data_IF_799732349903
#
_entry.id   IF_799732349903
#
_cell.length_a   1.000
_cell.length_b   1.000
_cell.length_c   1.000
_cell.angle_alpha   90.00
_cell.angle_beta   90.00
_cell.angle_gamma   90.00
#
_symmetry.space_group_name_H-M   'P 1'
#
loop_
_entity.id
_entity.type
_entity.pdbx_description
1 polymer ?
#
# COMPACT_ATOMS: atom_id res chain seq x y z
N UNK A 1 -11.88 3.55 -4.02
CA UNK A 1 -11.24 1.66 -4.63
C UNK A 1 -10.90 1.51 -3.37
N UNK A 2 -9.99 2.39 -2.18
CA UNK A 2 -9.89 1.92 -1.09
C UNK A 2 -10.90 0.92 -0.11
N UNK A 3 -12.35 1.82 -0.06
CA UNK A 3 -13.12 1.78 0.61
C UNK A 3 -14.02 0.40 0.28
N UNK A 4 -13.76 0.42 -1.25
CA UNK A 4 -14.81 -0.75 -1.64
C UNK A 4 -13.77 -2.28 -1.40
N UNK A 5 -12.78 -1.92 -1.29
CA UNK A 5 -12.16 -3.08 -1.06
C UNK A 5 -12.29 -3.63 0.50
N UNK A 6 -11.98 -2.71 1.27
CA UNK A 6 -12.59 -3.06 2.54
C UNK A 6 -13.83 -3.03 3.53
N UNK A 7 -14.81 -2.84 2.56
CA UNK A 7 -16.52 -3.34 2.68
C UNK A 7 -16.29 -4.70 2.23
N UNK A 8 -15.33 -4.83 1.10
CA UNK A 8 -15.79 -6.66 0.88
C UNK A 8 -14.40 -7.40 0.25
N UNK A 9 -13.57 -7.46 1.58
CA UNK A 9 -12.25 -7.92 1.86
C UNK A 9 -12.16 -9.26 1.54
N UNK A 10 -13.06 -9.89 1.32
CA UNK A 10 -13.25 -11.35 0.57
C UNK A 10 -12.36 -11.41 -0.85
N UNK A 11 -12.71 -10.05 -1.51
CA UNK A 11 -12.60 -10.12 -3.17
C UNK A 11 -10.82 -9.87 -3.21
N UNK A 12 -10.06 -9.56 -2.27
CA UNK A 12 -8.48 -9.82 -2.34
C UNK A 12 -8.22 -10.54 -1.78
N UNK A 13 -8.79 -11.88 -1.55
CA UNK A 13 -8.15 -13.14 -0.85
C UNK A 13 -8.76 -13.82 -2.77
N UNK A 14 -9.77 -14.09 -2.85
CA UNK A 14 -10.23 -14.60 -4.25
C UNK A 14 -9.77 -14.12 -5.34
N UNK A 15 -9.46 -13.21 -5.99
CA UNK A 15 -9.34 -12.32 -7.01
C UNK A 15 -7.92 -12.22 -6.69
N UNK A 16 -7.08 -13.14 -7.43
CA UNK A 16 -5.53 -12.92 -7.66
C UNK A 16 -5.65 -11.95 -8.69
N UNK A 17 -5.12 -10.82 -8.11
CA UNK A 17 -4.88 -9.61 -9.17
C UNK A 17 -3.56 -9.57 -9.72
N UNK A 18 -2.44 -10.47 -10.00
CA UNK A 18 -1.76 -10.98 -10.66
C UNK A 18 -1.98 -10.83 -12.41
N UNK A 19 -3.11 -10.68 -12.81
CA UNK A 19 -3.19 -10.64 -14.04
C UNK A 19 -4.25 -9.30 -14.73
N UNK A 20 -4.31 -9.31 -16.11
CA UNK A 20 -4.45 -7.93 -16.65
C UNK A 20 -6.06 -7.71 -16.57
N UNK A 21 -6.35 -6.62 -16.39
CA UNK A 21 -8.06 -5.93 -16.00
C UNK A 21 -8.73 -7.05 -17.30
N UNK A 22 -9.87 -7.57 -16.40
CA UNK A 22 -10.40 -8.45 -17.34
C UNK A 22 -11.69 -8.74 -17.17
N UNK A 23 -12.56 -7.94 -16.11
CA UNK A 23 -14.04 -7.84 -15.97
C UNK A 23 -14.55 -6.63 -16.35
N UNK A 24 -15.61 -6.53 -16.20
CA UNK A 24 -15.96 -5.15 -17.20
C UNK A 24 -16.18 -3.87 -15.98
N UNK A 25 -15.69 -4.16 -14.80
CA UNK A 25 -15.54 -3.16 -13.85
C UNK A 25 -14.07 -2.52 -13.63
N UNK A 26 -13.24 -3.81 -13.84
CA UNK A 26 -11.90 -3.49 -14.02
C UNK A 26 -11.59 -2.49 -15.56
N UNK A 27 -12.29 -3.06 -16.47
CA UNK A 27 -12.11 -2.04 -17.76
C UNK A 27 -12.60 -0.83 -17.64
N UNK A 28 -13.97 -1.20 -17.18
CA UNK A 28 -14.28 0.65 -17.00
C UNK A 28 -13.51 1.32 -16.15
N UNK A 29 -12.70 1.16 -14.83
CA UNK A 29 -11.71 1.92 -14.08
C UNK A 29 -11.13 2.24 -14.55
N UNK A 30 -10.33 1.14 -15.66
CA UNK A 30 -8.75 1.02 -16.12
C UNK A 30 -8.94 2.39 -17.51
N UNK A 31 -10.12 2.62 -18.19
CA UNK A 31 -10.83 3.47 -19.30
C UNK A 31 -10.85 4.90 -18.40
N UNK A 32 -10.87 4.74 -17.29
CA UNK A 32 -11.54 5.97 -17.01
C UNK A 32 -10.19 6.88 -16.13
N UNK A 33 -9.52 5.79 -15.60
CA UNK A 33 -8.26 6.14 -15.34
C UNK A 33 -7.23 6.56 -16.96
N UNK A 34 -7.46 6.07 -17.50
CA UNK A 34 -6.95 6.78 -18.98
C UNK A 34 -6.93 8.28 -19.20
N UNK A 35 -8.39 8.53 -19.27
CA UNK A 35 -9.25 9.43 -19.39
C UNK A 35 -8.49 10.38 -18.50
N UNK A 36 -8.17 10.89 -17.20
CA UNK A 36 -7.82 11.39 -16.16
C UNK A 36 -6.74 12.30 -16.65
N UNK A 37 -5.66 10.99 -17.05
CA UNK A 37 -4.30 10.86 -17.39
C UNK A 37 -4.20 11.83 -18.51
N UNK A 38 -5.11 12.20 -19.58
CA UNK A 38 -5.08 12.53 -21.11
C UNK A 38 -4.31 14.09 -20.82
N UNK A 39 -4.12 14.57 -21.61
CA UNK A 39 -3.23 15.82 -21.67
C UNK A 39 -2.24 15.93 -21.03
N UNK A 40 -1.57 14.69 -19.86
CA UNK A 40 -0.67 14.97 -18.86
C UNK A 40 0.95 14.91 -20.15
N UNK A 41 1.01 14.78 -20.91
CA UNK A 41 2.04 14.12 -21.52
C UNK A 41 2.85 13.06 -21.42
N UNK A 42 2.24 12.40 -20.36
CA UNK A 42 2.27 10.52 -20.66
C UNK A 42 2.13 9.81 -21.85
N UNK A 43 2.91 8.94 -22.29
CA UNK A 43 2.55 7.84 -24.00
C UNK A 43 1.78 7.39 -23.15
N UNK A 44 0.98 6.18 -23.62
CA UNK A 44 0.09 5.72 -23.42
C UNK A 44 0.35 4.56 -22.63
N UNK A 45 1.62 3.81 -22.95
CA UNK A 45 2.00 2.83 -22.20
C UNK A 45 2.15 3.28 -21.03
N UNK A 46 3.07 4.48 -20.80
CA UNK A 46 2.89 5.17 -19.51
C UNK A 46 1.43 5.45 -18.56
N UNK A 47 0.61 6.05 -19.04
CA UNK A 47 -0.74 6.03 -18.64
C UNK A 47 -1.28 4.46 -17.87
N UNK A 48 -1.49 3.36 -18.51
CA UNK A 48 -1.86 2.39 -18.05
C UNK A 48 -0.20 1.64 -17.41
N UNK A 49 0.68 2.20 -17.31
CA UNK A 49 1.95 1.44 -16.26
C UNK A 49 1.09 2.41 -15.11
N UNK A 50 0.74 4.02 -14.92
CA UNK A 50 1.05 4.69 -13.62
C UNK A 50 -0.78 3.62 -13.41
N UNK A 51 -1.53 3.53 -14.07
CA UNK A 51 -2.59 3.20 -13.64
C UNK A 51 -3.10 2.05 -12.80
N UNK A 52 -2.01 1.28 -13.50
CA UNK A 52 -1.97 -0.02 -12.85
C UNK A 52 -0.88 -0.60 -11.35
N UNK A 53 -0.33 0.71 -11.46
CA UNK A 53 0.61 0.70 -10.25
C UNK A 53 -0.20 1.48 -9.35
N UNK A 54 -0.93 2.35 -9.46
CA UNK A 54 -2.07 3.08 -8.14
C UNK A 54 -2.99 2.11 -7.87
N UNK A 55 -3.25 1.17 -8.49
CA UNK A 55 -4.44 0.31 -8.36
C UNK A 55 -3.18 -1.09 -7.97
N UNK A 56 -1.95 -1.52 -7.79
CA UNK A 56 -1.62 -2.35 -7.05
C UNK A 56 -1.57 -1.67 -5.54
N UNK A 57 -0.82 -0.48 -5.40
CA UNK A 57 0.07 0.44 -4.26
C UNK A 57 -1.85 -0.22 -3.48
N UNK A 58 -2.88 0.80 -3.69
CA UNK A 58 -4.12 0.59 -3.05
C UNK A 58 -4.84 -0.72 -2.48
N UNK A 59 -4.36 -1.81 -3.35
CA UNK A 59 -4.96 -2.88 -3.30
C UNK A 59 -3.81 -3.59 -2.61
N UNK A 60 -2.46 -3.32 -2.26
CA UNK A 60 -1.56 -4.08 -1.23
C UNK A 60 -2.18 -3.63 -0.19
N UNK A 61 -2.18 -2.07 0.11
CA UNK A 61 -2.56 -1.43 1.00
C UNK A 61 -3.47 -1.73 1.72
N UNK A 62 -4.92 -1.73 1.11
CA UNK A 62 -6.17 -2.99 1.30
C UNK A 62 -5.94 -4.32 1.67
N UNK A 63 -4.91 -5.17 1.38
CA UNK A 63 -4.41 -6.17 1.44
C UNK A 63 -4.12 -6.46 3.66
N UNK A 64 -3.08 -5.69 3.36
CA UNK A 64 -2.82 -5.82 4.44
C UNK A 64 -3.54 -4.98 6.11
N UNK A 65 -4.51 -4.20 5.80
CA UNK A 65 -5.40 -3.25 6.66
C UNK A 65 -6.67 -4.11 6.72
N UNK A 66 -6.90 -5.08 5.60
CA UNK A 66 -7.68 -6.37 5.82
C UNK A 66 -7.42 -7.16 6.86
N UNK A 67 -6.31 -7.85 6.59
CA UNK A 67 -5.53 -8.91 7.58
C UNK A 67 -5.14 -8.16 9.02
N UNK A 68 -4.80 -7.01 8.95
CA UNK A 68 -5.15 -6.53 10.33
C UNK A 68 -6.12 -6.86 11.04
N UNK A 69 -7.32 -5.95 10.48
CA UNK A 69 -8.80 -6.03 11.05
C UNK A 69 -9.33 -7.72 11.53
N UNK A 70 -9.01 -8.51 10.55
CA UNK A 70 -9.57 -9.46 10.47
C UNK A 70 -8.56 -10.24 11.70
N UNK A 71 -7.74 -9.89 12.12
CA UNK A 71 -7.05 -10.77 13.26
C UNK A 71 -7.01 -10.03 14.86
N UNK A 72 -7.79 -10.97 15.63
CA UNK A 72 -8.03 -10.30 16.60
C UNK A 72 -7.21 -10.04 17.99
N UNK A 73 -5.81 -11.26 17.77
CA UNK A 73 -4.42 -11.08 18.34
C UNK A 73 -3.60 -10.16 17.49
N UNK A 74 -3.86 -9.38 16.84
CA UNK A 74 -2.95 -8.21 16.04
C UNK A 74 -2.41 -7.61 16.83
N UNK A 75 -2.52 -6.38 18.00
CA UNK A 75 -1.65 -5.97 18.38
C UNK A 75 -0.86 -7.03 19.64
N UNK A 76 -1.21 -7.99 19.86
CA UNK A 76 -0.60 -9.34 20.59
C UNK A 76 0.95 -9.57 19.96
N UNK A 77 0.33 -9.75 18.89
CA UNK A 77 1.40 -10.38 17.31
C UNK A 77 2.38 -9.19 17.23
N UNK A 78 2.21 -8.07 16.97
CA UNK A 78 2.71 -6.94 16.97
C UNK A 78 3.84 -6.41 18.14
N UNK A 79 3.34 -6.47 19.68
CA UNK A 79 4.16 -7.04 20.41
C UNK A 79 5.15 -7.68 20.85
N UNK A 80 4.78 -9.01 19.89
CA UNK A 80 6.06 -10.48 20.35
C UNK A 80 6.54 -9.81 19.18
N UNK A 81 6.57 -9.42 17.84
CA UNK A 81 7.08 -8.80 16.62
C UNK A 81 8.29 -7.81 17.09
N UNK A 82 8.06 -6.55 18.12
CA UNK A 82 8.80 -5.44 18.19
C UNK A 82 9.39 -6.43 19.34
N UNK A 83 9.37 -6.93 20.38
CA UNK A 83 10.17 -7.93 21.24
C UNK A 83 11.25 -8.65 20.69
N UNK A 84 10.49 -9.28 19.48
CA UNK A 84 11.46 -9.96 18.22
C UNK A 84 13.04 -9.62 17.81
N UNK A 85 12.50 -8.77 17.32
CA UNK A 85 13.11 -7.17 16.27
C UNK A 85 14.24 -7.06 17.44
N UNK A 86 14.11 -6.81 18.40
CA UNK A 86 15.11 -5.91 19.54
C UNK A 86 15.73 -7.02 19.80
N UNK A 87 15.83 -8.27 19.86
CA UNK A 87 16.17 -9.71 20.41
C UNK A 87 16.98 -9.83 18.95
N UNK A 88 16.92 -10.14 18.20
CA UNK A 88 17.68 -10.35 16.40
C UNK A 88 18.63 -9.22 16.08
N UNK A 89 18.13 -7.98 16.82
CA UNK A 89 18.82 -7.03 16.21
C UNK A 89 20.02 -6.99 17.29
N UNK A 90 20.24 -7.20 18.45
CA UNK A 90 21.24 -7.17 19.28
C UNK A 90 22.38 -7.74 19.77
N UNK A 91 22.96 -8.37 18.61
CA UNK A 91 24.26 -8.63 18.14
C UNK A 91 25.22 -7.64 17.43
N UNK A 92 24.04 -6.80 16.72
CA UNK A 92 24.62 -5.68 15.91
C UNK A 92 24.95 -5.95 14.31
N UNK A 93 24.31 -7.19 13.43
CA UNK A 93 24.41 -7.37 12.63
C UNK A 93 23.17 -6.69 11.34
N UNK A 94 22.09 -6.47 12.16
CA UNK A 94 21.18 -5.57 11.48
C UNK A 94 21.07 -3.92 11.73
N UNK A 95 22.18 -3.00 12.08
CA UNK A 95 22.07 -1.85 12.02
C UNK A 95 21.20 -1.03 11.42
N UNK A 96 20.42 -1.10 10.56
CA UNK A 96 19.83 -0.40 10.06
C UNK A 96 18.27 -0.59 10.53
N UNK A 97 17.82 -1.76 10.85
CA UNK A 97 16.62 -2.49 11.32
C UNK A 97 16.87 -2.12 13.09
N UNK A 98 17.84 -1.64 13.56
CA UNK A 98 18.17 -1.45 15.03
C UNK A 98 17.62 0.27 14.91
N UNK A 99 18.13 1.05 13.72
CA UNK A 99 17.95 2.16 14.23
C UNK A 99 16.58 2.17 13.89
N UNK A 100 15.47 1.62 13.34
CA UNK A 100 14.15 2.02 12.72
C UNK A 100 13.81 1.57 14.36
N UNK A 101 14.16 0.59 15.02
CA UNK A 101 13.46 -0.23 16.37
C UNK A 101 13.57 1.26 17.58
N UNK A 102 14.76 1.85 17.50
CA UNK A 102 15.04 2.76 18.37
C UNK A 102 14.44 4.00 18.13
N UNK A 103 14.12 4.09 16.82
CA UNK A 103 13.52 5.23 16.80
C UNK A 103 11.54 5.20 16.70
N UNK A 104 11.59 3.94 17.23
CA UNK A 104 9.98 3.49 17.81
C UNK A 104 9.55 3.48 16.68
N UNK A 105 9.69 3.06 15.48
CA UNK A 105 8.94 2.60 14.23
C UNK A 105 8.22 1.46 14.09
N UNK A 106 8.87 0.30 15.43
CA UNK A 106 8.47 -0.35 15.25
C UNK A 106 7.45 -0.68 16.77
N UNK A 107 7.17 0.37 17.55
CA UNK A 107 6.39 0.41 18.73
C UNK A 107 5.09 0.19 18.63
N UNK A 108 4.87 -1.55 19.32
CA UNK A 108 3.07 -2.00 19.58
C UNK A 108 2.54 -1.11 19.89
N UNK A 109 1.51 -0.16 19.13
CA UNK A 109 0.55 0.46 19.65
C UNK A 109 -0.36 -0.48 19.89
N UNK A 110 -1.49 -0.52 21.30
CA UNK A 110 -1.48 -1.29 22.00
C UNK A 110 -3.35 -1.57 21.23
N UNK A 111 -3.89 -0.29 20.62
CA UNK A 111 -5.01 -0.47 19.71
C UNK A 111 -4.01 0.04 18.03
N UNK A 112 -4.69 -0.83 17.40
CA UNK A 112 -4.98 -0.62 15.85
C UNK A 112 -5.86 0.30 15.49
N UNK A 113 -5.24 1.80 15.72
CA UNK A 113 -5.94 2.99 15.37
C UNK A 113 -5.97 3.09 13.72
N UNK A 114 -7.33 3.11 14.32
CA UNK A 114 -7.98 3.26 12.40
C UNK A 114 -7.43 4.60 11.73
N UNK A 115 -6.58 5.73 12.66
CA UNK A 115 -6.03 6.97 11.90
C UNK A 115 -4.87 6.25 11.48
N UNK A 116 -3.37 5.95 12.15
CA UNK A 116 -2.53 5.14 11.46
C UNK A 116 -2.50 4.36 10.43
N UNK A 117 -3.79 3.78 10.06
CA UNK A 117 -3.66 3.04 9.17
C UNK A 117 -4.27 4.03 7.76
N UNK A 118 -4.89 4.91 8.20
CA UNK A 118 -5.13 6.00 7.07
C UNK A 118 -3.92 6.82 7.06
N UNK A 119 -2.78 7.28 7.82
CA UNK A 119 -2.13 7.79 7.80
C UNK A 119 -0.94 7.30 7.09
N UNK A 120 -0.49 5.89 6.86
CA UNK A 120 0.35 4.83 5.85
C UNK A 120 -0.30 5.05 4.64
N UNK A 121 -1.21 4.83 4.32
CA UNK A 121 -2.09 4.84 3.06
C UNK A 121 -1.95 5.87 2.67
N UNK A 122 -2.09 7.07 2.71
CA UNK A 122 -1.89 8.61 2.40
C UNK A 122 -0.48 8.70 2.28
N UNK A 123 -0.13 8.53 3.04
CA UNK A 123 1.45 8.71 2.71
C UNK A 123 2.42 7.91 1.71
N UNK A 124 2.43 6.44 1.73
CA UNK A 124 2.40 5.84 0.02
C UNK A 124 1.97 6.40 -0.79
N UNK A 125 0.51 6.38 -0.79
CA UNK A 125 -0.31 6.93 -2.21
C UNK A 125 0.13 8.66 -2.42
N UNK A 126 0.57 9.46 -1.57
CA UNK A 126 1.36 10.47 -1.58
C UNK A 126 2.73 10.86 -2.29
N UNK A 127 3.39 9.85 -1.79
CA UNK A 127 4.87 8.95 -2.54
C UNK A 127 4.28 8.67 -3.83
N UNK A 128 3.82 8.16 -4.42
CA UNK A 128 3.75 7.50 -5.76
C UNK A 128 3.02 8.79 -6.64
N UNK A 129 1.91 9.57 -6.29
CA UNK A 129 1.67 10.85 -6.80
C UNK A 129 3.23 11.87 -7.02
N UNK A 130 3.80 11.98 -6.08
CA UNK A 130 4.69 12.72 -5.81
C UNK A 130 6.09 12.34 -7.14
N UNK A 131 6.08 11.00 -7.28
CA UNK A 131 6.62 10.38 -8.28
C UNK A 131 6.23 10.48 -9.43
N UNK A 132 4.94 10.48 -9.96
CA UNK A 132 4.04 10.50 -11.10
C UNK A 132 4.07 12.31 -11.54
N UNK A 133 4.61 12.80 -10.67
CA UNK A 133 4.66 14.14 -10.91
C UNK A 133 5.97 14.55 -11.26
N UNK A 134 6.71 14.25 -10.88
CA UNK A 134 8.38 14.20 -10.92
C UNK A 134 8.82 13.54 -12.26
N UNK A 135 7.52 12.69 -12.68
CA UNK A 135 7.88 11.74 -14.03
C UNK A 135 7.16 12.68 -15.14
N UNK A 136 5.81 13.40 -15.04
CA UNK A 136 5.57 14.24 -15.72
C UNK A 136 6.26 15.59 -16.13
N UNK A 137 7.19 16.25 -14.97
CA UNK A 137 8.18 17.34 -15.53
C UNK A 137 9.21 16.67 -15.83
N UNK A 138 9.23 15.79 -16.66
CA UNK A 138 10.48 15.63 -17.36
C UNK A 138 10.32 15.04 -19.00
N UNK A 139 10.63 15.53 -19.96
CA UNK A 139 10.18 15.20 -21.40
C UNK A 139 10.73 14.15 -21.07
N UNK A 140 9.99 12.90 -22.27
CA UNK A 140 10.10 11.88 -22.78
C UNK A 140 10.99 11.68 -23.98
#
# INVERSE_FOLDING_TARGET
MRDALLAHPWTLRVVTALGPPATPHQLAWLDQSLAVLDGTGLTEGEKVGTSLMISGLVRSQATVEASLRDDPASGRRWAAYESFLRRVTGDGRLPALRTAIEAGVFAASTDVEPAAEEEDFAYGLQRALDGIEARLGRPG
#
